data_IF_913159426146
#
_entry.id   IF_913159426146
#
_cell.length_a   1.000
_cell.length_b   1.000
_cell.length_c   1.000
_cell.angle_alpha   90.00
_cell.angle_beta   90.00
_cell.angle_gamma   90.00
#
_symmetry.space_group_name_H-M   'P 1'
#
loop_
_entity.id
_entity.type
_entity.pdbx_description
1 polymer ?
#
# COMPACT_ATOMS: atom_id res chain seq x y z
N UNK A 1 -9.95 -32.05 9.25
CA UNK A 1 -10.67 -31.43 9.34
C UNK A 1 -10.78 -30.10 7.92
N UNK A 2 -11.14 -30.21 7.14
CA UNK A 2 -11.38 -29.32 5.65
C UNK A 2 -12.35 -28.40 6.49
N UNK A 3 -11.84 -26.93 6.80
CA UNK A 3 -12.67 -25.86 7.39
C UNK A 3 -12.91 -25.26 5.67
N UNK A 4 -13.90 -25.39 4.78
CA UNK A 4 -14.36 -24.75 3.29
C UNK A 4 -14.74 -23.42 4.27
N UNK A 5 -14.21 -22.39 4.31
CA UNK A 5 -14.17 -20.98 4.72
C UNK A 5 -15.20 -20.65 3.31
N UNK A 6 -16.77 -20.27 3.68
CA UNK A 6 -17.45 -19.74 2.75
C UNK A 6 -17.19 -18.81 1.78
N UNK A 7 -18.18 -18.73 0.61
CA UNK A 7 -17.57 -17.54 -0.46
C UNK A 7 -17.65 -16.00 0.15
N UNK A 8 -18.75 -15.95 1.26
CA UNK A 8 -19.46 -14.87 1.75
C UNK A 8 -18.25 -14.60 2.94
N UNK A 9 -17.64 -15.52 3.43
CA UNK A 9 -16.53 -14.98 4.38
C UNK A 9 -15.41 -14.48 3.69
N UNK A 10 -14.65 -15.45 2.80
CA UNK A 10 -13.51 -15.17 1.50
C UNK A 10 -13.72 -13.50 0.90
N UNK A 11 -15.03 -13.26 0.62
CA UNK A 11 -15.39 -11.70 0.50
C UNK A 11 -15.54 -10.56 0.74
N UNK A 12 -15.65 -11.12 2.66
CA UNK A 12 -15.54 -9.76 3.63
C UNK A 12 -13.75 -9.63 4.39
N UNK A 13 -13.62 -10.84 4.06
CA UNK A 13 -11.65 -10.47 4.35
C UNK A 13 -11.21 -9.71 3.10
N UNK A 14 -11.72 -10.29 2.10
CA UNK A 14 -10.85 -9.24 0.74
C UNK A 14 -11.52 -7.92 0.86
N UNK A 15 -12.71 -8.01 1.10
CA UNK A 15 -13.27 -6.38 1.28
C UNK A 15 -12.33 -5.43 2.23
N UNK A 16 -12.47 -6.18 3.52
CA UNK A 16 -11.89 -5.61 5.09
C UNK A 16 -10.41 -5.45 4.21
N UNK A 17 -10.19 -5.92 3.68
CA UNK A 17 -8.38 -6.20 3.68
C UNK A 17 -8.10 -5.11 2.81
N UNK A 18 -8.83 -4.53 1.85
CA UNK A 18 -9.15 -3.40 0.99
C UNK A 18 -9.10 -2.50 1.30
N UNK A 19 -9.67 -2.37 1.97
CA UNK A 19 -10.11 -0.97 3.34
C UNK A 19 -9.23 -0.68 3.82
N UNK A 20 -8.52 -1.53 4.51
CA UNK A 20 -6.97 -1.56 5.56
C UNK A 20 -6.13 -0.92 4.11
N UNK A 21 -5.71 -1.51 2.86
CA UNK A 21 -4.38 -1.58 2.19
C UNK A 21 -4.77 0.11 1.03
N UNK A 22 -5.80 0.56 1.33
CA UNK A 22 -6.23 1.61 0.70
C UNK A 22 -5.24 2.94 1.28
N UNK A 23 -4.60 2.41 2.55
CA UNK A 23 -4.17 4.34 3.23
C UNK A 23 -3.03 4.58 2.35
N UNK A 24 -2.38 4.23 1.09
CA UNK A 24 -1.46 4.84 -0.12
C UNK A 24 -1.70 5.69 0.18
N UNK A 25 -0.90 7.27 0.53
CA UNK A 25 -0.90 8.18 0.32
C UNK A 25 -0.62 8.67 -1.39
N UNK A 26 -1.05 9.66 -2.33
CA UNK A 26 -0.72 10.40 -3.48
C UNK A 26 0.63 10.97 -2.93
N UNK A 27 2.09 11.21 -3.14
CA UNK A 27 2.76 11.92 -3.29
C UNK A 27 2.25 13.17 -2.81
N UNK A 28 1.60 14.23 -3.79
CA UNK A 28 0.75 15.08 -3.15
C UNK A 28 0.40 15.26 -2.07
N UNK A 29 -0.62 14.35 -1.71
CA UNK A 29 -1.50 14.96 -0.32
C UNK A 29 0.09 14.27 0.94
N UNK A 30 0.96 13.21 0.69
CA UNK A 30 1.72 13.42 0.87
C UNK A 30 2.74 14.75 1.46
N UNK A 31 2.85 15.32 0.47
CA UNK A 31 3.52 16.57 0.66
C UNK A 31 2.90 17.80 1.52
N UNK A 32 1.58 17.91 1.37
CA UNK A 32 0.21 18.66 2.33
C UNK A 32 0.78 18.36 3.55
N UNK A 33 0.66 16.82 4.01
CA UNK A 33 0.20 16.25 5.46
C UNK A 33 2.00 17.00 5.96
N UNK A 34 2.79 16.32 5.16
CA UNK A 34 4.49 16.84 5.83
C UNK A 34 4.31 18.35 6.07
N UNK A 35 3.67 19.49 5.44
CA UNK A 35 3.70 20.46 5.62
C UNK A 35 3.16 20.80 7.30
N UNK A 36 1.81 20.30 6.78
CA UNK A 36 0.72 20.46 8.43
C UNK A 36 1.41 20.04 9.18
N UNK A 37 2.02 18.87 9.16
CA UNK A 37 2.77 18.46 10.38
C UNK A 37 3.88 19.41 10.72
N UNK A 38 4.85 19.62 9.94
CA UNK A 38 5.70 20.89 10.13
C UNK A 38 5.35 22.35 10.61
N UNK A 39 3.94 22.84 10.42
CA UNK A 39 3.57 24.14 10.68
C UNK A 39 3.25 23.25 12.43
N UNK A 40 2.73 22.57 12.68
CA UNK A 40 2.72 22.15 14.47
C UNK A 40 3.82 21.79 15.44
N UNK A 41 4.71 22.40 14.65
CA UNK A 41 6.19 22.06 15.22
C UNK A 41 7.05 21.09 15.12
N UNK A 42 6.65 19.96 14.33
CA UNK A 42 7.70 18.68 14.48
C UNK A 42 8.27 19.58 13.06
N UNK A 43 9.21 18.64 12.98
CA UNK A 43 10.52 18.33 12.08
C UNK A 43 10.83 16.87 11.41
N UNK A 44 10.92 17.18 10.38
CA UNK A 44 11.23 15.90 9.48
C UNK A 44 13.00 15.34 9.54
N UNK A 45 12.92 14.06 11.02
CA UNK A 45 14.05 13.90 10.77
C UNK A 45 15.08 13.17 9.56
N UNK A 46 14.04 11.95 9.01
CA UNK A 46 13.96 11.30 8.16
C UNK A 46 13.24 11.18 7.20
N UNK A 47 13.03 11.00 6.24
CA UNK A 47 12.22 10.84 4.99
C UNK A 47 13.57 9.56 3.86
N UNK A 48 12.75 8.61 3.70
CA UNK A 48 12.99 7.76 2.96
C UNK A 48 11.95 7.10 2.07
N UNK A 49 12.27 7.30 1.00
CA UNK A 49 11.34 6.75 -0.29
C UNK A 49 11.76 5.06 -0.33
N UNK A 50 10.50 4.06 -0.21
CA UNK A 50 10.80 2.70 0.10
C UNK A 50 9.92 2.21 -1.22
N UNK A 51 9.38 3.02 -2.15
CA UNK A 51 8.51 2.63 -3.06
C UNK A 51 9.32 1.60 -4.21
N UNK A 52 10.52 1.82 -4.57
CA UNK A 52 11.28 0.64 -4.97
C UNK A 52 11.93 -0.93 -4.32
N UNK A 53 11.58 -0.91 -3.17
CA UNK A 53 12.07 -1.96 -2.47
C UNK A 53 10.05 -2.74 -2.29
N UNK A 54 9.53 -2.15 -2.18
CA UNK A 54 8.15 -2.17 -2.53
C UNK A 54 7.85 -3.29 -3.49
N UNK A 55 7.84 -2.50 -4.76
CA UNK A 55 8.08 -2.88 -6.08
C UNK A 55 8.95 -3.96 -6.18
N UNK A 56 10.16 -4.39 -5.53
CA UNK A 56 10.49 -5.59 -5.96
C UNK A 56 10.19 -6.67 -5.09
N UNK A 57 9.71 -6.53 -3.99
CA UNK A 57 8.74 -7.66 -2.80
C UNK A 57 7.26 -8.20 -4.15
N UNK A 58 6.91 -6.81 -4.35
CA UNK A 58 5.63 -7.35 -5.53
C UNK A 58 6.53 -8.04 -6.38
N UNK A 59 6.64 -7.68 -7.17
CA UNK A 59 7.48 -8.58 -8.31
C UNK A 59 7.65 -10.45 -8.13
N UNK A 60 8.68 -10.62 -6.60
CA UNK A 60 9.41 -11.43 -6.03
C UNK A 60 7.92 -12.24 -5.60
N UNK A 61 6.54 -11.59 -5.28
CA UNK A 61 5.98 -12.93 -4.31
C UNK A 61 4.57 -13.07 -5.40
N UNK A 62 4.38 -12.36 -6.70
CA UNK A 62 3.40 -11.99 -7.36
C UNK A 62 3.28 -13.49 -7.86
N UNK A 63 4.37 -14.06 -8.45
CA UNK A 63 3.45 -15.26 -9.16
C UNK A 63 2.98 -16.27 -7.85
N UNK A 64 3.48 -16.33 -6.71
CA UNK A 64 3.09 -17.21 -5.39
C UNK A 64 2.06 -16.63 -5.04
N UNK A 65 1.34 -15.17 -5.05
CA UNK A 65 0.08 -14.74 -4.92
C UNK A 65 -1.33 -15.33 -5.72
N UNK A 66 -0.45 -15.30 -7.22
CA UNK A 66 -1.78 -15.36 -8.35
C UNK A 66 -2.19 -16.80 -7.91
N UNK A 67 -1.11 -17.81 -7.84
CA UNK A 67 -1.32 -19.17 -7.83
C UNK A 67 -2.01 -18.78 -6.77
N UNK A 68 -2.11 -18.79 -5.99
CA UNK A 68 -2.97 -18.94 -4.31
C UNK A 68 -4.36 -18.22 -4.41
N UNK A 69 -4.15 -17.53 -5.55
CA UNK A 69 -5.79 -16.66 -5.86
C UNK A 69 -6.65 -17.55 -7.16
N UNK A 70 -5.89 -18.02 -7.92
CA UNK A 70 -6.14 -19.18 -8.74
C UNK A 70 -6.87 -20.69 -7.71
N UNK A 71 -6.08 -20.85 -7.07
CA UNK A 71 -5.83 -22.69 -6.56
C UNK A 71 -7.74 -22.26 -5.44
N UNK A 72 -7.64 -20.90 -4.59
CA UNK A 72 -8.96 -20.65 -4.68
C UNK A 72 -10.26 -20.31 -5.22
N UNK A 73 -10.20 -20.34 -6.75
CA UNK A 73 -11.58 -19.94 -7.50
C UNK A 73 -11.59 -18.71 -6.81
N UNK A 74 -10.58 -17.58 -6.84
CA UNK A 74 -11.14 -16.48 -6.41
C UNK A 74 -11.18 -15.14 -7.42
N UNK A 75 -10.50 -16.04 -8.71
CA UNK A 75 -10.82 -15.39 -9.99
C UNK A 75 -12.18 -15.82 -10.99
N UNK A 76 -13.04 -15.47 -10.30
CA UNK A 76 -14.30 -16.04 -10.95
C UNK A 76 -14.48 -15.21 -12.18
N UNK A 77 -14.26 -13.83 -12.49
CA UNK A 77 -14.45 -13.05 -13.87
C UNK A 77 -13.12 -12.21 -14.00
N UNK A 78 -13.52 -11.50 -14.95
CA UNK A 78 -12.35 -10.29 -15.47
C UNK A 78 -11.93 -9.31 -14.46
N UNK A 79 -13.11 -8.50 -13.93
CA UNK A 79 -13.33 -7.54 -13.14
C UNK A 79 -12.92 -8.32 -11.84
N UNK A 80 -12.83 -9.23 -10.88
CA UNK A 80 -12.05 -9.90 -10.05
C UNK A 80 -10.67 -10.15 -10.11
N UNK A 81 -10.19 -10.37 -11.24
CA UNK A 81 -8.86 -10.74 -11.98
C UNK A 81 -8.34 -9.47 -11.78
N UNK A 82 -9.05 -8.10 -12.40
CA UNK A 82 -8.14 -7.04 -12.80
C UNK A 82 -7.80 -6.59 -10.87
N UNK A 83 -8.85 -6.69 -10.19
CA UNK A 83 -8.90 -6.13 -8.88
C UNK A 83 -8.35 -6.68 -7.62
N UNK A 84 -7.85 -8.36 -8.13
CA UNK A 84 -6.56 -8.94 -7.08
C UNK A 84 -5.37 -8.81 -7.68
N UNK A 85 -5.38 -8.66 -8.94
CA UNK A 85 -3.67 -7.92 -9.90
C UNK A 85 -3.37 -6.75 -8.90
N UNK A 86 -4.13 -6.02 -9.29
CA UNK A 86 -4.12 -4.42 -8.91
C UNK A 86 -4.06 -4.37 -7.23
N UNK A 87 -4.81 -5.10 -6.93
CA UNK A 87 -4.94 -5.48 -4.91
C UNK A 87 -2.96 -6.18 -4.75
N UNK A 88 -2.41 -7.13 -5.10
CA UNK A 88 -1.53 -7.52 -5.14
C UNK A 88 -0.50 -7.15 -5.74
N UNK A 89 -0.80 -5.68 -6.41
CA UNK A 89 0.54 -4.98 -7.13
C UNK A 89 1.18 -5.71 -7.86
N UNK A 90 1.04 -6.52 -8.85
CA UNK A 90 1.51 -7.14 -9.94
C UNK A 90 2.01 -6.33 -10.69
N UNK A 91 2.98 -6.67 -11.31
CA UNK A 91 3.72 -6.55 -12.38
C UNK A 91 2.31 -6.05 -13.93
N UNK A 92 2.30 -4.86 -14.15
CA UNK A 92 1.62 -4.32 -15.16
C UNK A 92 0.05 -4.16 -14.83
N UNK A 93 0.17 -4.33 -13.53
CA UNK A 93 -1.54 -3.58 -12.77
C UNK A 93 -1.46 -2.43 -12.69
N UNK A 94 -2.64 -1.45 -12.72
CA UNK A 94 -2.33 -0.12 -12.09
C UNK A 94 -2.00 0.33 -11.39
N UNK A 95 -2.06 -0.53 -10.22
CA UNK A 95 -1.38 -0.06 -9.33
C UNK A 95 0.40 -0.28 -9.12
N UNK A 96 0.51 -0.87 -9.51
CA UNK A 96 2.02 -1.47 -9.82
C UNK A 96 2.81 -0.09 -10.59
N UNK A 97 2.34 0.24 -11.64
CA UNK A 97 2.21 1.47 -12.70
C UNK A 97 1.93 2.90 -12.07
N UNK A 98 1.45 2.87 -10.81
CA UNK A 98 1.17 4.01 -10.34
C UNK A 98 2.19 4.63 -9.28
N UNK A 99 3.00 3.66 -8.67
CA UNK A 99 4.02 3.32 -8.02
C UNK A 99 5.31 3.30 -8.81
N UNK A 100 5.80 2.79 -10.05
CA UNK A 100 6.24 3.22 -10.93
C UNK A 100 6.70 4.56 -11.76
N UNK A 101 5.09 4.31 -11.44
CA UNK A 101 5.26 6.27 -12.00
C UNK A 101 5.48 7.53 -11.27
N UNK A 102 5.83 6.67 -9.72
CA UNK A 102 6.02 8.00 -8.75
C UNK A 102 4.41 8.38 -8.01
N UNK A 103 3.43 8.15 -8.64
CA UNK A 103 2.45 8.82 -8.14
C UNK A 103 1.80 8.60 -6.86
N UNK A 104 2.23 6.74 -6.62
CA UNK A 104 2.22 6.20 -5.24
C UNK A 104 3.69 6.46 -4.96
N UNK A 105 3.74 6.43 -3.55
CA UNK A 105 5.03 6.05 -3.10
C UNK A 105 4.87 5.74 -1.30
N UNK A 106 5.77 4.81 -1.02
CA UNK A 106 5.61 4.29 -0.15
C UNK A 106 7.24 5.11 1.19
N UNK A 107 6.65 6.22 1.63
CA UNK A 107 7.80 6.89 2.68
C UNK A 107 8.08 6.11 4.29
N UNK A 108 9.26 5.79 4.70
CA UNK A 108 9.37 5.38 6.32
C UNK A 108 9.60 7.62 6.51
N UNK A 109 9.27 8.06 7.77
CA UNK A 109 9.18 9.29 8.31
C UNK A 109 9.62 8.68 9.61
N UNK A 110 10.42 9.74 10.02
CA UNK A 110 11.02 9.92 11.28
C UNK A 110 10.62 11.22 11.36
N UNK A 111 9.85 11.88 12.94
CA UNK A 111 9.87 13.23 12.95
C UNK A 111 10.56 13.00 14.48
N UNK A 112 10.67 14.50 14.82
CA UNK A 112 10.99 15.12 15.95
C UNK A 112 10.33 16.31 16.28
N UNK A 113 9.95 16.25 17.30
CA UNK A 113 9.30 17.53 17.93
C UNK A 113 10.21 18.49 18.20
N UNK A 114 10.06 19.76 17.87
CA UNK A 114 10.87 21.10 18.16
C UNK A 114 10.42 21.34 19.68
N UNK A 115 11.22 21.44 20.46
CA UNK A 115 10.92 21.70 22.09
C UNK A 115 11.12 23.29 21.41
N UNK A 116 10.17 23.92 22.07
CA UNK A 116 10.67 25.90 22.20
C UNK A 116 11.67 26.43 23.14
N UNK A 117 13.02 25.86 23.17
CA UNK A 117 13.90 25.94 24.04
C UNK A 117 15.05 26.15 22.55
N UNK A 118 15.61 27.21 22.48
CA UNK A 118 15.75 28.61 22.84
C UNK A 118 15.90 29.38 21.99
N UNK A 119 15.36 30.73 22.04
CA UNK A 119 15.50 31.93 22.17
C UNK A 119 16.33 32.72 22.94
N UNK A 120 18.14 32.56 22.56
CA UNK A 120 19.03 33.43 23.66
C UNK A 120 19.31 34.54 22.76
#
# INVERSE_FOLDING_TARGET
MHFSLTSSFKKAIVKKYYESVNSLLDAKKMDINLKLITSIGFEVVTDIDISHNVLLSCDEKTEQYLKIFQDNNLFQDESERLSITNFICSPGSERYQAFASGYYQQRIFKFRKVSKKTLV
#
